data_IF_047375842780
#
_entry.id   IF_047375842780
#
_cell.length_a   1.000
_cell.length_b   1.000
_cell.length_c   1.000
_cell.angle_alpha   90.00
_cell.angle_beta   90.00
_cell.angle_gamma   90.00
#
_symmetry.space_group_name_H-M   'P 1'
#
loop_
_entity.id
_entity.type
_entity.pdbx_description
1 polymer ?
#
# COMPACT_ATOMS: atom_id res chain seq x y z
N UNK A 1 40.12 -9.51 13.29
CA UNK A 1 39.57 -10.82 13.00
C UNK A 1 39.57 -12.27 14.27
N UNK A 2 38.72 -12.25 14.72
CA UNK A 2 38.42 -13.61 15.89
C UNK A 2 38.06 -15.11 15.42
N UNK A 3 38.81 -15.55 15.59
CA UNK A 3 38.21 -16.98 15.59
C UNK A 3 37.73 -17.35 16.61
N UNK A 4 36.49 -17.75 16.29
CA UNK A 4 35.26 -18.53 17.53
C UNK A 4 35.01 -19.73 16.98
N UNK A 5 35.75 -20.54 16.65
CA UNK A 5 36.25 -22.14 16.32
C UNK A 5 35.84 -23.03 17.46
N UNK A 6 36.17 -22.04 18.55
CA UNK A 6 36.17 -22.45 19.90
C UNK A 6 35.39 -22.22 21.53
N UNK A 7 35.27 -20.96 21.05
CA UNK A 7 34.54 -20.35 21.96
C UNK A 7 33.33 -19.39 21.28
N UNK A 8 31.96 -20.07 20.69
CA UNK A 8 30.71 -19.17 20.45
C UNK A 8 30.13 -18.69 20.43
N UNK A 9 30.08 -17.87 21.86
CA UNK A 9 30.02 -16.83 22.59
C UNK A 9 31.10 -15.87 22.72
N UNK A 10 30.92 -14.43 21.56
CA UNK A 10 31.18 -13.45 21.74
C UNK A 10 31.08 -12.00 22.59
N UNK A 11 30.28 -12.36 23.55
CA UNK A 11 29.58 -11.32 24.50
C UNK A 11 29.80 -11.56 26.19
N UNK A 12 30.28 -13.18 26.07
CA UNK A 12 31.27 -13.87 27.50
C UNK A 12 30.01 -14.71 27.83
N UNK A 13 30.14 -15.58 29.03
CA UNK A 13 29.00 -16.55 29.64
C UNK A 13 28.13 -15.36 30.71
N UNK A 14 28.84 -14.18 30.34
CA UNK A 14 27.82 -13.15 31.53
C UNK A 14 27.21 -12.19 30.43
N UNK A 15 26.97 -12.72 29.01
CA UNK A 15 26.14 -11.88 28.22
C UNK A 15 26.12 -10.35 28.18
N UNK A 16 27.51 -10.05 28.48
CA UNK A 16 27.71 -7.80 28.45
C UNK A 16 28.73 -7.90 27.70
N UNK A 17 29.35 -8.54 26.99
CA UNK A 17 30.54 -8.48 26.20
C UNK A 17 30.43 -7.02 25.71
N UNK A 18 31.45 -6.49 25.09
CA UNK A 18 31.01 -5.15 24.04
C UNK A 18 32.09 -5.22 22.94
N UNK A 19 31.29 -5.50 21.66
CA UNK A 19 32.36 -5.35 20.00
C UNK A 19 32.55 -4.00 19.80
N UNK A 20 33.78 -3.39 19.63
CA UNK A 20 33.74 -2.11 18.86
C UNK A 20 34.43 -2.05 17.80
N UNK A 21 33.50 -1.72 16.44
CA UNK A 21 33.74 -1.29 15.31
C UNK A 21 34.29 0.26 14.79
N UNK A 22 35.03 0.79 15.62
CA UNK A 22 35.11 2.34 16.17
C UNK A 22 35.67 2.68 15.40
N UNK A 23 37.26 2.36 15.00
CA UNK A 23 38.30 2.75 14.71
C UNK A 23 38.82 1.75 13.78
N UNK A 24 38.22 1.06 13.51
CA UNK A 24 38.22 -0.10 12.47
C UNK A 24 37.30 -1.29 12.24
N UNK A 25 37.12 -1.64 10.81
CA UNK A 25 36.23 -2.70 11.03
C UNK A 25 36.28 -4.25 11.71
N UNK A 26 35.37 -4.61 12.24
CA UNK A 26 35.59 -6.06 12.95
C UNK A 26 34.98 -7.02 11.13
N UNK A 27 35.95 -8.30 11.72
CA UNK A 27 35.31 -9.18 11.04
C UNK A 27 35.52 -10.56 11.70
N UNK A 28 34.23 -11.24 12.14
CA UNK A 28 34.28 -12.82 12.76
C UNK A 28 34.63 -13.36 11.83
N UNK A 29 35.73 -14.62 11.89
CA UNK A 29 35.53 -15.78 11.19
C UNK A 29 35.26 -17.20 11.69
N UNK A 30 34.53 -17.99 11.25
CA UNK A 30 34.10 -18.79 11.76
C UNK A 30 34.04 -20.31 10.55
N UNK A 31 34.10 -21.36 11.44
CA UNK A 31 34.04 -22.82 10.49
C UNK A 31 33.00 -23.40 10.32
N UNK A 32 31.95 -23.32 10.83
CA UNK A 32 30.70 -23.55 11.13
C UNK A 32 29.41 -22.73 10.90
N UNK A 33 28.52 -22.99 10.16
CA UNK A 33 27.30 -22.30 9.89
C UNK A 33 26.20 -21.70 10.68
N UNK A 34 24.94 -21.07 11.02
CA UNK A 34 23.78 -20.87 11.97
C UNK A 34 23.62 -19.59 12.52
N UNK A 35 22.64 -19.02 12.58
CA UNK A 35 22.48 -18.08 13.68
C UNK A 35 23.28 -17.67 14.62
N UNK A 36 23.82 -16.53 15.13
CA UNK A 36 24.69 -16.09 16.64
C UNK A 36 23.97 -15.19 17.11
N UNK A 37 23.24 -15.71 18.34
CA UNK A 37 22.52 -14.56 19.26
C UNK A 37 23.55 -13.90 19.62
N UNK A 38 23.49 -12.79 20.09
CA UNK A 38 24.21 -11.25 21.04
C UNK A 38 23.54 -10.79 21.82
N UNK A 39 23.62 -10.73 23.18
CA UNK A 39 22.97 -10.24 24.15
C UNK A 39 23.73 -8.81 24.52
N UNK A 40 24.74 -8.59 24.25
CA UNK A 40 25.89 -7.79 24.29
C UNK A 40 25.64 -6.18 23.50
N UNK A 41 26.51 -5.47 23.58
CA UNK A 41 26.73 -4.35 22.66
C UNK A 41 27.62 -4.01 21.66
N UNK A 42 27.05 -3.86 20.67
CA UNK A 42 28.15 -4.05 19.30
C UNK A 42 28.02 -2.22 19.18
N UNK A 43 29.04 -2.00 18.66
CA UNK A 43 29.07 -0.51 18.29
C UNK A 43 29.68 -0.25 17.65
N UNK A 44 29.40 0.36 15.74
CA UNK A 44 30.21 0.53 14.66
C UNK A 44 30.08 1.96 14.50
N UNK A 45 30.91 2.03 13.89
CA UNK A 45 31.80 4.00 13.90
C UNK A 45 31.40 4.38 12.59
N UNK A 46 31.68 5.65 12.20
CA UNK A 46 31.29 5.78 11.07
C UNK A 46 32.40 5.25 10.16
N UNK A 47 31.74 4.56 8.61
CA UNK A 47 32.70 4.19 7.57
C UNK A 47 33.62 2.65 8.29
N UNK A 48 32.86 2.21 9.10
CA UNK A 48 33.21 1.01 9.58
C UNK A 48 31.97 -0.19 9.70
N UNK A 49 32.70 -1.51 9.52
CA UNK A 49 31.58 -2.19 9.46
C UNK A 49 31.86 -3.67 10.43
N UNK A 50 31.12 -4.21 10.61
CA UNK A 50 31.05 -5.27 11.66
C UNK A 50 30.25 -6.66 10.41
N UNK A 51 31.23 -7.34 10.81
CA UNK A 51 30.74 -8.47 9.09
C UNK A 51 30.59 -9.83 9.89
N UNK A 52 30.06 -10.81 9.57
CA UNK A 52 29.94 -12.13 9.78
C UNK A 52 29.32 -12.86 8.51
N UNK A 53 30.83 -13.45 8.00
CA UNK A 53 30.70 -13.82 6.43
C UNK A 53 29.82 -15.24 6.32
N UNK A 54 29.99 -16.13 7.45
CA UNK A 54 28.79 -17.42 7.39
C UNK A 54 28.01 -17.38 8.13
N UNK A 55 27.98 -16.67 9.31
CA UNK A 55 27.00 -16.71 9.93
C UNK A 55 25.59 -15.39 9.98
N UNK A 56 24.33 -16.12 10.54
CA UNK A 56 23.49 -14.67 10.98
C UNK A 56 24.21 -14.06 11.92
N UNK A 57 23.01 -12.49 12.62
CA UNK A 57 23.61 -12.11 13.76
C UNK A 57 21.72 -12.07 14.20
N UNK A 58 21.76 -12.55 15.33
CA UNK A 58 20.61 -12.21 16.22
C UNK A 58 20.53 -11.30 17.21
N UNK A 59 20.33 -9.74 17.15
CA UNK A 59 20.58 -8.79 18.48
C UNK A 59 19.76 -9.33 19.38
N UNK A 60 19.71 -9.77 20.59
CA UNK A 60 19.00 -9.67 21.95
C UNK A 60 19.32 -8.83 22.85
N UNK A 61 20.50 -7.89 22.14
CA UNK A 61 21.49 -6.65 23.40
C UNK A 61 21.44 -5.27 22.52
N UNK A 62 21.91 -4.64 22.48
CA UNK A 62 22.13 -3.42 21.75
C UNK A 62 23.20 -3.33 20.60
N UNK A 63 22.45 -2.77 19.48
CA UNK A 63 23.47 -2.28 18.31
C UNK A 63 23.49 -0.85 18.32
N UNK A 64 24.58 -0.33 18.38
CA UNK A 64 24.60 1.17 17.76
C UNK A 64 25.23 1.69 16.95
N UNK A 65 25.06 2.56 15.63
CA UNK A 65 25.21 2.55 14.61
C UNK A 65 25.62 4.18 14.51
N UNK A 66 26.54 5.19 13.93
CA UNK A 66 26.64 5.86 13.81
C UNK A 66 27.48 5.93 12.28
N UNK A 67 26.73 6.06 11.12
CA UNK A 67 27.16 6.33 10.05
C UNK A 67 28.32 4.61 9.39
N UNK A 68 27.51 3.54 10.32
CA UNK A 68 28.54 2.10 10.27
C UNK A 68 27.57 0.87 9.71
N UNK A 69 27.96 -0.47 9.50
CA UNK A 69 27.40 -1.25 8.51
C UNK A 69 27.38 -2.13 9.58
N UNK A 70 26.69 -3.30 9.29
CA UNK A 70 26.33 -4.65 9.75
C UNK A 70 26.10 -5.55 8.71
N UNK A 71 27.22 -6.20 8.21
CA UNK A 71 26.69 -7.13 7.18
C UNK A 71 26.85 -8.57 7.74
N UNK A 72 25.45 -9.33 7.69
CA UNK A 72 25.86 -10.31 8.28
C UNK A 72 25.61 -11.70 6.68
N UNK A 73 25.03 -13.06 6.98
CA UNK A 73 24.00 -13.74 6.07
C UNK A 73 23.01 -13.73 6.44
N UNK A 74 22.33 -13.41 7.41
CA UNK A 74 20.71 -13.23 8.29
C UNK A 74 20.90 -12.43 9.57
N UNK A 75 20.09 -11.33 9.69
CA UNK A 75 19.70 -10.32 10.80
C UNK A 75 18.82 -10.22 11.15
N UNK A 76 18.68 -10.62 12.35
CA UNK A 76 17.10 -10.75 13.12
C UNK A 76 17.19 -9.46 14.26
N UNK A 77 16.34 -8.83 14.65
CA UNK A 77 16.52 -7.81 15.20
C UNK A 77 15.44 -7.91 16.25
N UNK A 78 15.59 -8.52 17.79
CA UNK A 78 14.70 -8.92 18.89
C UNK A 78 14.77 -7.76 20.03
N UNK A 79 15.91 -6.48 20.29
CA UNK A 79 15.88 -6.00 21.14
C UNK A 79 16.12 -4.62 20.59
N UNK A 80 17.25 -4.03 21.25
CA UNK A 80 17.71 -2.33 20.60
C UNK A 80 18.43 -2.16 19.65
N UNK A 81 18.39 -1.53 18.33
CA UNK A 81 18.97 -0.83 17.58
C UNK A 81 18.88 0.85 17.83
N UNK A 82 20.35 1.56 17.71
CA UNK A 82 20.41 2.78 17.75
C UNK A 82 21.15 3.04 16.48
N UNK A 83 20.37 4.06 15.65
CA UNK A 83 20.62 4.90 14.28
C UNK A 83 21.23 6.11 14.72
N UNK A 84 22.40 6.44 15.35
CA UNK A 84 22.73 7.62 15.63
C UNK A 84 23.05 8.76 14.31
N UNK A 85 22.78 10.47 14.56
CA UNK A 85 22.98 10.84 13.64
C UNK A 85 24.85 11.00 13.51
N UNK A 86 24.78 11.31 12.25
CA UNK A 86 25.92 11.53 11.36
C UNK A 86 26.33 10.76 10.06
N UNK A 87 25.24 10.64 9.65
CA UNK A 87 25.30 9.85 7.98
C UNK A 87 25.01 8.22 8.18
N UNK A 88 24.18 7.97 7.07
CA UNK A 88 23.11 6.86 6.77
C UNK A 88 24.19 5.58 7.41
N UNK A 89 23.30 4.83 8.41
CA UNK A 89 23.99 2.95 8.90
C UNK A 89 23.07 2.26 7.81
N UNK A 90 23.81 1.39 8.17
CA UNK A 90 23.31 0.49 7.07
C UNK A 90 23.28 -1.21 7.36
N UNK A 91 22.00 -2.30 7.24
CA UNK A 91 21.87 -3.41 7.62
C UNK A 91 22.22 -4.23 6.26
N UNK A 92 23.24 -4.94 6.16
CA UNK A 92 23.45 -5.94 4.88
C UNK A 92 23.83 -7.04 5.25
N UNK A 93 22.04 -7.85 4.53
CA UNK A 93 21.73 -9.26 4.77
C UNK A 93 21.02 -9.35 3.96
N UNK A 94 21.10 -10.99 3.00
CA UNK A 94 19.81 -11.06 2.60
C UNK A 94 18.49 -11.31 3.17
N UNK A 95 18.18 -11.40 4.37
CA UNK A 95 17.58 -11.33 5.39
C UNK A 95 17.33 -10.34 6.48
N UNK A 96 16.73 -9.65 7.30
CA UNK A 96 16.40 -8.51 7.96
C UNK A 96 15.10 -8.68 8.58
N UNK A 97 15.18 -9.39 9.53
CA UNK A 97 13.83 -9.22 10.47
C UNK A 97 13.59 -8.07 11.60
N UNK A 98 12.90 -7.37 11.82
CA UNK A 98 12.77 -6.86 13.10
C UNK A 98 11.15 -7.44 13.77
N UNK A 99 11.46 -8.05 14.65
CA UNK A 99 10.52 -8.92 15.67
C UNK A 99 9.91 -8.25 16.25
N UNK A 100 9.02 -8.67 17.23
CA UNK A 100 8.12 -8.19 17.58
C UNK A 100 8.39 -8.05 18.68
N UNK A 101 8.59 -6.78 19.40
CA UNK A 101 9.13 -5.87 20.90
C UNK A 101 10.28 -5.60 20.93
N UNK A 102 11.34 -5.53 19.58
CA UNK A 102 11.83 -4.98 19.26
C UNK A 102 11.95 -3.42 19.34
N UNK A 103 12.65 -2.87 19.28
CA UNK A 103 12.96 -1.18 19.77
C UNK A 103 14.24 -0.77 18.75
N UNK A 104 13.51 -0.12 17.81
CA UNK A 104 14.81 0.78 16.73
C UNK A 104 14.75 2.34 16.84
N UNK A 105 15.73 3.32 17.26
CA UNK A 105 15.95 4.64 17.46
C UNK A 105 16.27 5.09 16.13
N UNK A 106 16.14 5.74 15.36
CA UNK A 106 16.31 6.37 14.14
C UNK A 106 16.58 7.70 13.83
N UNK A 107 17.80 7.95 14.41
CA UNK A 107 18.10 9.91 14.10
C UNK A 107 18.83 10.27 12.68
N UNK A 108 19.07 9.38 11.96
CA UNK A 108 19.65 9.55 10.45
C UNK A 108 18.84 8.41 9.87
N UNK A 109 19.47 8.01 8.53
CA UNK A 109 19.07 7.07 7.58
C UNK A 109 19.86 5.85 7.68
N UNK A 110 18.34 4.84 7.72
CA UNK A 110 18.86 3.53 8.42
C UNK A 110 18.64 2.46 6.77
N UNK A 111 19.51 2.52 5.72
CA UNK A 111 19.46 1.53 4.29
C UNK A 111 19.23 0.31 5.06
N UNK A 112 17.81 -0.81 4.37
CA UNK A 112 17.70 -1.80 4.42
C UNK A 112 18.50 -2.32 3.12
N UNK A 113 19.62 -3.63 3.09
CA UNK A 113 20.28 -3.96 1.99
C UNK A 113 19.89 -5.36 1.81
N UNK A 114 18.46 -6.06 2.06
CA UNK A 114 18.06 -7.01 1.85
C UNK A 114 16.68 -7.41 1.88
N UNK A 115 16.37 -8.16 1.68
CA UNK A 115 14.74 -8.57 1.97
C UNK A 115 14.41 -8.29 3.42
N UNK A 116 13.65 -7.47 3.63
CA UNK A 116 13.40 -6.76 5.20
C UNK A 116 12.14 -7.21 5.85
N UNK A 117 11.46 -7.85 6.72
CA UNK A 117 10.35 -8.07 7.16
C UNK A 117 10.57 -6.82 8.46
N UNK A 118 9.33 -6.21 8.66
CA UNK A 118 8.89 -5.42 9.77
C UNK A 118 7.65 -6.08 10.49
N UNK A 119 7.97 -6.65 11.61
CA UNK A 119 6.64 -7.68 11.93
C UNK A 119 6.11 -6.65 13.36
N UNK A 120 4.57 -6.91 13.75
CA UNK A 120 3.43 -6.60 14.12
C UNK A 120 4.19 -6.26 15.68
N UNK A 121 4.30 -5.14 15.92
CA UNK A 121 4.74 -4.90 17.47
C UNK A 121 6.07 -4.39 17.47
N UNK A 122 6.94 -4.28 16.49
CA UNK A 122 8.34 -4.15 16.21
C UNK A 122 8.00 -2.21 16.08
N UNK A 123 9.16 -1.47 16.69
CA UNK A 123 8.74 0.31 17.18
C UNK A 123 9.85 0.26 16.59
N UNK A 124 9.76 1.64 15.77
CA UNK A 124 10.52 2.63 15.20
C UNK A 124 10.10 4.08 15.31
N UNK A 125 10.80 4.74 15.90
CA UNK A 125 10.89 6.41 16.31
C UNK A 125 12.26 6.87 15.87
N UNK A 126 11.84 7.86 16.06
CA UNK A 126 13.23 9.07 15.97
C UNK A 126 13.33 9.93 14.71
N UNK A 127 14.06 10.59 13.72
CA UNK A 127 13.89 11.86 12.91
C UNK A 127 14.90 11.64 12.01
N UNK A 128 14.93 10.49 11.72
CA UNK A 128 15.42 9.73 10.42
C UNK A 128 14.40 8.84 9.69
N UNK A 129 14.70 8.27 8.63
CA UNK A 129 13.92 7.40 8.10
C UNK A 129 14.36 5.91 7.44
N UNK A 130 13.69 4.67 7.12
CA UNK A 130 14.08 3.55 6.35
C UNK A 130 14.21 3.87 4.69
N UNK A 131 15.45 3.45 4.59
CA UNK A 131 15.83 3.62 3.33
C UNK A 131 15.53 2.07 2.90
N UNK A 132 14.66 1.79 1.67
CA UNK A 132 14.79 0.77 0.40
C UNK A 132 15.61 1.01 -0.31
N UNK A 133 16.92 0.29 -0.21
CA UNK A 133 17.74 0.74 -1.89
C UNK A 133 17.15 0.17 -3.12
N UNK A 134 17.36 0.53 -4.17
CA UNK A 134 17.58 -0.36 -5.85
C UNK A 134 17.56 -1.82 -5.36
N UNK A 135 16.75 -2.92 -5.27
CA UNK A 135 17.04 -4.12 -5.46
C UNK A 135 16.97 -5.05 -4.11
N UNK A 136 16.41 -3.71 -3.25
CA UNK A 136 15.86 -4.35 -1.80
C UNK A 136 14.24 -4.59 -1.75
N UNK A 137 13.81 -5.60 -0.88
CA UNK A 137 12.41 -5.77 -1.03
C UNK A 137 12.25 -5.76 0.87
N UNK A 138 11.02 -4.77 0.79
CA UNK A 138 10.66 -4.36 2.16
C UNK A 138 9.03 -4.65 2.84
N UNK A 139 9.24 -6.06 2.98
CA UNK A 139 7.65 -6.29 3.66
C UNK A 139 7.57 -5.86 4.76
N UNK A 140 6.48 -5.54 4.71
CA UNK A 140 5.63 -4.35 5.56
C UNK A 140 4.34 -5.81 6.64
N UNK A 141 4.83 -6.60 7.03
CA UNK A 141 3.63 -7.94 7.34
C UNK A 141 2.62 -6.97 8.41
N UNK A 142 1.68 -7.55 8.29
CA UNK A 142 -0.21 -7.28 8.90
C UNK A 142 0.36 -6.71 10.35
N UNK A 143 -0.52 -5.52 10.79
CA UNK A 143 -0.28 -4.73 12.15
C UNK A 143 0.86 -4.62 12.05
N UNK A 144 1.78 -4.06 11.32
CA UNK A 144 3.23 -3.13 11.16
C UNK A 144 2.54 -2.00 11.25
N UNK A 145 3.45 -1.33 12.05
CA UNK A 145 4.02 0.37 12.42
C UNK A 145 5.18 0.74 12.69
N UNK A 146 5.11 1.71 11.06
CA UNK A 146 6.71 1.84 11.29
C UNK A 146 6.46 3.25 12.05
N UNK A 147 6.97 4.31 12.74
CA UNK A 147 6.72 5.41 13.40
C UNK A 147 7.95 6.06 12.89
N UNK A 148 8.45 6.24 11.96
CA UNK A 148 9.28 6.91 10.96
C UNK A 148 9.01 6.87 9.58
N UNK A 149 9.84 7.97 8.94
CA UNK A 149 9.58 8.08 7.64
C UNK A 149 10.19 6.50 6.37
N UNK A 150 9.64 6.28 5.21
CA UNK A 150 10.11 5.46 4.55
C UNK A 150 10.65 6.19 2.85
N UNK A 151 11.84 5.63 2.85
CA UNK A 151 12.10 5.95 1.12
C UNK A 151 12.02 4.83 0.22
N UNK A 152 10.78 4.54 -0.47
CA UNK A 152 11.25 3.59 -1.25
C UNK A 152 12.16 3.77 -2.52
N UNK A 153 13.24 3.03 -2.72
CA UNK A 153 14.00 3.01 -3.83
C UNK A 153 13.95 1.81 -4.84
N UNK A 154 13.23 0.63 -4.27
CA UNK A 154 13.23 -0.67 -4.20
C UNK A 154 12.15 -1.06 -4.77
N UNK A 155 11.55 -2.26 -3.51
CA UNK A 155 10.09 -2.92 -3.47
C UNK A 155 10.02 -2.38 -2.55
N UNK A 156 8.49 -2.22 -1.77
CA UNK A 156 7.63 -2.55 -0.68
C UNK A 156 6.66 -3.09 -1.18
N UNK A 157 6.77 -4.21 -0.05
CA UNK A 157 4.77 -5.31 0.14
C UNK A 157 4.36 -4.98 0.89
N UNK A 158 3.23 -5.18 0.90
CA UNK A 158 2.50 -4.48 2.26
C UNK A 158 1.89 -5.86 2.27
N UNK A 159 1.57 -6.14 3.96
CA UNK A 159 0.64 -7.52 4.28
C UNK A 159 1.80 -8.46 4.44
N UNK A 160 1.11 -9.41 5.20
CA UNK A 160 1.59 -11.07 4.53
C UNK A 160 0.59 -11.42 3.65
N UNK A 161 -0.01 -10.26 3.17
CA UNK A 161 -1.10 -10.25 2.07
C UNK A 161 -2.21 -11.19 1.66
N UNK A 162 -3.33 -10.99 2.39
CA UNK A 162 -4.46 -9.75 2.60
C UNK A 162 -3.61 -8.79 3.69
N UNK A 163 -3.42 -7.83 4.36
CA UNK A 163 -2.96 -7.61 5.42
C UNK A 163 -2.85 -5.50 5.11
N UNK A 164 -3.11 -5.08 6.66
CA UNK A 164 -2.62 -3.75 6.94
C UNK A 164 -1.47 -3.26 7.34
N UNK A 165 -0.64 -2.40 6.57
CA UNK A 165 0.56 -1.48 7.68
C UNK A 165 0.16 -0.07 7.52
N UNK A 166 0.80 0.60 8.56
CA UNK A 166 0.90 1.96 8.80
C UNK A 166 2.27 2.39 9.22
N UNK A 167 2.98 3.72 7.78
CA UNK A 167 3.12 4.45 8.19
C UNK A 167 3.30 5.64 9.39
N UNK A 168 4.24 5.83 10.59
CA UNK A 168 3.57 6.75 11.18
C UNK A 168 4.39 8.63 10.90
N UNK A 169 5.20 8.34 9.76
CA UNK A 169 5.63 9.68 9.43
C UNK A 169 5.06 9.76 7.31
N UNK A 170 5.93 10.04 6.57
CA UNK A 170 5.98 10.46 4.93
C UNK A 170 6.19 9.18 4.64
N UNK A 171 5.56 8.55 3.33
CA UNK A 171 6.30 7.54 2.25
C UNK A 171 6.25 8.39 1.17
N UNK A 172 7.54 7.82 0.57
CA UNK A 172 8.13 8.26 -0.57
C UNK A 172 8.57 6.88 -1.56
N UNK A 173 8.02 6.69 -2.82
CA UNK A 173 8.47 6.26 -3.77
C UNK A 173 9.03 6.74 -4.91
N UNK A 174 10.36 6.53 -5.56
CA UNK A 174 11.03 6.83 -6.46
C UNK A 174 10.38 6.25 -8.26
N UNK A 175 10.97 7.16 -8.96
CA UNK A 175 9.97 6.64 -10.06
C UNK A 175 10.35 5.16 -10.73
N UNK A 176 11.43 4.34 -10.42
CA UNK A 176 12.23 3.01 -10.38
C UNK A 176 11.71 2.10 -9.48
N UNK A 177 10.52 2.68 -8.38
CA UNK A 177 10.47 1.34 -7.46
C UNK A 177 8.71 1.00 -7.74
N UNK A 178 8.87 0.12 -6.77
CA UNK A 178 7.87 -0.61 -6.46
C UNK A 178 6.70 -1.00 -5.24
N UNK A 179 5.43 -0.72 -5.72
CA UNK A 179 4.34 -1.14 -4.40
C UNK A 179 3.52 -1.67 -4.67
N UNK A 180 3.98 -2.94 -3.78
CA UNK A 180 2.96 -4.55 -3.96
C UNK A 180 1.95 -4.47 -3.41
N UNK A 181 0.58 -4.47 -4.03
CA UNK A 181 -0.73 -4.43 -3.05
C UNK A 181 -1.54 -5.58 -3.27
N UNK A 182 -2.24 -6.96 -2.34
CA UNK A 182 -2.98 -8.06 -2.96
C UNK A 182 -4.31 -7.74 -2.44
N UNK A 183 -5.05 -8.27 -3.62
CA UNK A 183 -6.71 -8.27 -3.98
C UNK A 183 -6.92 -9.74 -3.57
N UNK A 184 -7.68 -10.60 -2.68
CA UNK A 184 -8.53 -11.21 -2.25
C UNK A 184 -9.65 -11.77 -1.73
N UNK A 185 -10.29 -10.41 -1.51
CA UNK A 185 -12.11 -9.74 -1.71
C UNK A 185 -11.82 -8.20 -1.61
N UNK A 186 -13.56 -7.94 -0.86
CA UNK A 186 -13.45 -6.45 -0.98
C UNK A 186 -13.03 -5.95 0.95
N UNK A 187 -12.84 -6.24 2.15
CA UNK A 187 -12.66 -6.39 3.35
C UNK A 187 -11.35 -5.62 3.37
N UNK A 188 -11.32 -4.65 3.91
CA UNK A 188 -9.68 -3.91 3.86
C UNK A 188 -8.63 -4.52 5.02
N UNK A 189 -7.84 -4.48 4.92
CA UNK A 189 -6.42 -5.17 5.60
C UNK A 189 -6.79 -6.42 5.94
N UNK A 190 -7.88 -7.09 5.42
CA UNK A 190 -8.13 -8.67 6.05
C UNK A 190 -8.40 -9.49 4.27
N UNK A 191 -8.75 -9.20 3.41
CA UNK A 191 -8.79 -9.39 2.54
C UNK A 191 -8.83 -8.40 1.11
N UNK A 192 -8.22 -7.17 1.50
CA UNK A 192 -7.30 -6.63 0.03
C UNK A 192 -6.30 -6.01 1.44
N UNK A 193 -4.89 -5.81 0.46
CA UNK A 193 -3.87 -4.75 1.25
C UNK A 193 -4.19 -3.46 1.83
N UNK A 194 -4.23 -2.73 2.51
CA UNK A 194 -3.94 -1.04 3.05
C UNK A 194 -2.78 -0.58 3.44
N UNK A 195 -2.55 0.48 2.47
CA UNK A 195 -0.94 1.04 3.09
C UNK A 195 -1.61 2.82 3.77
N UNK A 196 -1.79 2.59 5.18
CA UNK A 196 -2.05 4.06 6.04
C UNK A 196 -0.67 4.88 6.21
N UNK A 197 -0.48 6.25 5.09
CA UNK A 197 0.21 7.05 5.58
C UNK A 197 0.00 8.04 6.78
N UNK A 198 0.54 8.02 7.59
CA UNK A 198 0.12 9.65 8.37
C UNK A 198 0.30 10.82 8.11
N UNK A 199 1.23 10.86 7.41
CA UNK A 199 2.20 12.05 6.65
C UNK A 199 1.96 12.45 5.18
N UNK A 200 2.70 12.58 4.87
CA UNK A 200 2.43 12.68 3.23
C UNK A 200 3.07 11.35 2.05
N UNK A 201 2.10 10.91 1.58
CA UNK A 201 2.39 9.80 0.14
C UNK A 201 2.80 10.80 -0.60
N UNK A 202 4.35 10.54 -1.13
CA UNK A 202 4.64 11.10 -2.25
C UNK A 202 4.63 9.97 -3.34
N UNK A 203 3.75 9.76 -4.34
CA UNK A 203 3.85 8.71 -5.36
C UNK A 203 4.45 8.77 -6.62
N UNK A 204 5.50 7.92 -7.34
CA UNK A 204 5.92 7.99 -8.83
C UNK A 204 6.02 6.80 -8.80
N UNK A 205 6.82 6.07 -9.84
CA UNK A 205 7.23 4.39 -10.16
C UNK A 205 5.68 3.60 -10.31
N UNK A 206 5.65 2.06 -10.15
CA UNK A 206 4.17 1.31 -10.17
C UNK A 206 3.60 0.84 -8.98
N UNK A 207 2.65 1.26 -9.05
CA UNK A 207 1.35 -0.19 -8.15
C UNK A 207 1.76 -0.90 -8.81
N UNK A 208 1.63 -2.39 -8.48
CA UNK A 208 1.44 -3.65 -8.52
C UNK A 208 0.18 -4.07 -7.72
N UNK A 209 -0.68 -4.71 -8.45
CA UNK A 209 -2.01 -5.37 -8.36
C UNK A 209 -2.27 -6.71 -8.20
N UNK A 210 -1.34 -7.63 -7.78
CA UNK A 210 -1.42 -8.69 -7.91
C UNK A 210 -2.95 -9.49 -7.41
N UNK A 211 -3.83 -10.35 -7.67
CA UNK A 211 -5.29 -10.54 -7.37
C UNK A 211 -5.31 -12.43 -7.10
N UNK A 212 -5.90 -12.54 -5.89
CA UNK A 212 -5.77 -14.26 -5.73
C UNK A 212 -4.65 -14.81 -5.68
N UNK A 213 -3.15 -14.38 -5.29
CA UNK A 213 -2.07 -14.83 -5.09
C UNK A 213 -2.04 -15.72 -4.23
N UNK A 214 -2.60 -15.15 -3.06
CA UNK A 214 -2.38 -15.96 -2.22
C UNK A 214 -3.35 -17.14 -1.64
N UNK A 215 -4.34 -16.95 -2.63
CA UNK A 215 -5.59 -18.37 -2.27
C UNK A 215 -6.77 -17.97 -2.41
N UNK A 216 -7.25 -16.53 -2.18
CA UNK A 216 -7.93 -15.58 -2.29
C UNK A 216 -9.49 -16.35 -3.37
N UNK A 217 -10.59 -15.44 -3.69
CA UNK A 217 -11.71 -16.10 -4.44
C UNK A 217 -12.11 -14.48 -5.24
N UNK A 218 -11.85 -13.00 -5.16
CA UNK A 218 -12.33 -11.99 -5.38
C UNK A 218 -12.61 -12.39 -7.38
N UNK A 219 -13.66 -11.58 -7.07
CA UNK A 219 -14.13 -11.70 -8.74
C UNK A 219 -14.85 -10.46 -8.68
N UNK A 220 -14.56 -9.87 -10.24
CA UNK A 220 -14.96 -8.35 -10.82
C UNK A 220 -16.41 -8.32 -10.33
N UNK A 221 -17.74 -7.37 -10.17
CA UNK A 221 -18.75 -7.04 -9.61
C UNK A 221 -19.66 -7.86 -11.20
N UNK A 222 -20.83 -8.53 -10.32
CA UNK A 222 -21.03 -9.84 -12.17
C UNK A 222 -22.41 -8.86 -12.25
N UNK A 223 -22.79 -7.78 -11.29
CA UNK A 223 -24.46 -7.25 -11.78
C UNK A 223 -23.91 -5.53 -12.38
N UNK A 224 -24.45 -5.80 -13.84
CA UNK A 224 -24.46 -4.01 -14.02
C UNK A 224 -24.89 -3.00 -12.97
N UNK A 225 -24.23 -1.71 -13.31
CA UNK A 225 -24.17 -0.95 -12.52
C UNK A 225 -23.74 -0.68 -10.71
N UNK A 226 -23.41 -2.12 -10.45
CA UNK A 226 -22.28 -2.54 -9.19
C UNK A 226 -20.64 -1.92 -9.61
N UNK A 227 -20.16 -1.70 -8.18
CA UNK A 227 -18.63 -1.59 -8.52
C UNK A 227 -18.43 -2.04 -6.95
N UNK A 228 -16.75 -2.60 -7.28
CA UNK A 228 -15.96 -2.68 -5.92
C UNK A 228 -14.94 -1.45 -5.62
N UNK A 229 -14.91 -0.97 -4.87
CA UNK A 229 -14.07 0.45 -4.25
C UNK A 229 -13.11 0.03 -3.43
N UNK A 230 -11.75 -0.04 -3.69
CA UNK A 230 -10.59 -0.20 -2.77
C UNK A 230 -9.38 1.21 -2.41
N UNK A 231 -9.42 1.06 -1.17
CA UNK A 231 -9.15 2.21 -1.06
C UNK A 231 -7.35 1.86 -0.58
N UNK A 232 -6.72 1.59 -1.26
CA UNK A 232 -5.13 1.12 -1.04
C UNK A 232 -4.23 1.84 -0.44
N UNK A 233 -4.05 2.91 -0.89
CA UNK A 233 -3.44 4.15 0.23
C UNK A 233 -4.29 5.16 0.64
N UNK A 234 -4.03 5.33 1.60
CA UNK A 234 -4.93 6.14 3.25
C UNK A 234 -3.94 7.23 3.63
N UNK A 235 -3.70 8.39 3.32
CA UNK A 235 -3.11 9.28 3.60
C UNK A 235 -3.18 10.76 4.18
N UNK A 236 -2.32 11.19 4.99
CA UNK A 236 -2.81 12.60 5.59
C UNK A 236 -2.88 13.75 4.19
N UNK A 237 -2.03 13.14 3.58
CA UNK A 237 -1.62 13.81 1.88
C UNK A 237 -1.32 13.18 1.25
N UNK A 238 -1.58 13.32 -0.12
CA UNK A 238 -1.12 12.75 -1.27
C UNK A 238 -0.43 14.05 -2.30
N UNK A 239 1.06 13.20 -2.77
CA UNK A 239 1.40 14.22 -4.25
C UNK A 239 2.05 13.07 -5.13
N UNK A 240 1.72 13.97 -6.32
CA UNK A 240 2.31 12.85 -7.33
C UNK A 240 1.74 11.34 -7.39
N UNK A 241 1.26 10.82 -8.50
CA UNK A 241 0.81 9.48 -8.60
C UNK A 241 1.51 8.87 -9.40
N UNK A 242 1.14 6.75 -9.32
CA UNK A 242 1.85 6.25 -9.97
C UNK A 242 2.16 5.89 -11.20
N UNK A 243 3.20 6.31 -11.89
CA UNK A 243 3.79 6.38 -13.27
C UNK A 243 3.20 5.25 -14.48
N UNK A 244 2.87 4.04 -13.63
CA UNK A 244 2.47 2.53 -14.27
C UNK A 244 1.79 2.32 -13.29
N UNK A 245 0.54 1.48 -13.51
CA UNK A 245 -0.45 0.49 -12.32
C UNK A 245 -0.76 -0.80 -13.11
N UNK A 246 -0.20 -1.88 -12.55
CA UNK A 246 -0.46 -3.07 -13.07
C UNK A 246 -1.47 -3.91 -12.18
N UNK A 247 -2.36 -4.57 -12.61
CA UNK A 247 -3.39 -5.28 -12.32
C UNK A 247 -3.10 -6.70 -12.88
N UNK A 248 -3.65 -8.29 -11.67
CA UNK A 248 -3.29 -9.14 -11.84
C UNK A 248 -2.30 -9.88 -12.99
N UNK A 249 -0.80 -9.06 -13.00
CA UNK A 249 -0.14 -8.78 -13.68
C UNK A 249 -0.17 -8.44 -15.35
N UNK A 250 -1.38 -7.43 -15.36
CA UNK A 250 -1.15 -6.65 -16.94
C UNK A 250 -1.17 -5.62 -16.30
N UNK A 251 -0.31 -4.82 -17.17
CA UNK A 251 -0.11 -3.13 -17.28
C UNK A 251 -1.54 -2.70 -17.58
N UNK A 252 -2.13 -1.57 -16.64
CA UNK A 252 -3.51 -0.82 -17.05
C UNK A 252 -3.31 0.37 -18.71
N UNK A 253 -3.69 -0.06 -19.70
CA UNK A 253 -3.67 1.10 -20.29
C UNK A 253 -5.09 2.01 -20.62
N UNK A 254 -4.48 3.24 -19.94
CA UNK A 254 -5.18 4.90 -20.07
C UNK A 254 -6.04 4.61 -20.98
N UNK A 255 -7.45 4.53 -21.34
CA UNK A 255 -8.25 4.73 -22.60
C UNK A 255 -8.78 6.27 -21.88
N UNK A 256 -9.41 6.14 -21.23
CA UNK A 256 -9.64 7.50 -20.47
C UNK A 256 -8.71 8.65 -19.04
N UNK A 257 -8.76 9.83 -19.44
CA UNK A 257 -7.99 10.33 -18.32
C UNK A 257 -8.66 11.60 -18.13
N UNK A 258 -8.64 11.85 -16.67
CA UNK A 258 -8.75 13.54 -16.10
C UNK A 258 -7.90 13.92 -15.11
N UNK A 259 -7.09 14.39 -15.02
CA UNK A 259 -5.75 14.77 -14.50
C UNK A 259 -4.84 13.56 -14.30
N UNK A 260 -5.11 13.37 -12.99
CA UNK A 260 -3.81 12.15 -12.30
C UNK A 260 -4.22 10.74 -12.35
N UNK A 261 -5.95 11.11 -13.30
CA UNK A 261 -6.45 9.38 -12.47
C UNK A 261 -6.37 8.43 -14.29
N UNK A 262 -6.43 7.82 -14.20
CA UNK A 262 -7.06 6.89 -15.27
C UNK A 262 -7.71 5.68 -14.94
N UNK A 263 -8.25 5.48 -16.13
CA UNK A 263 -9.30 4.32 -16.87
C UNK A 263 -9.07 3.27 -17.64
N UNK A 264 -8.89 2.18 -17.43
CA UNK A 264 -9.48 0.97 -18.42
C UNK A 264 -10.52 0.40 -18.54
N UNK A 265 -10.57 0.17 -19.89
CA UNK A 265 -11.87 -0.69 -20.27
C UNK A 265 -11.12 -2.14 -20.84
N UNK A 266 -12.08 -3.11 -20.45
CA UNK A 266 -11.87 -4.76 -20.35
C UNK A 266 -13.18 -4.87 -20.77
N UNK A 267 -12.88 -5.92 -22.06
CA UNK A 267 -14.39 -6.90 -22.42
C UNK A 267 -15.56 -5.93 -22.32
N UNK A 268 -16.73 -6.15 -21.81
CA UNK A 268 -18.09 -5.76 -22.14
C UNK A 268 -18.67 -4.84 -21.40
N UNK A 269 -17.92 -4.05 -20.92
CA UNK A 269 -18.45 -2.76 -19.47
C UNK A 269 -17.69 -2.76 -18.56
N UNK A 270 -16.48 -4.03 -17.88
CA UNK A 270 -15.68 -3.52 -16.94
C UNK A 270 -15.00 -2.72 -16.72
N UNK A 271 -14.62 -1.73 -16.33
CA UNK A 271 -14.05 -0.59 -16.31
C UNK A 271 -13.01 -0.60 -14.62
N UNK A 272 -11.63 -0.83 -15.33
CA UNK A 272 -10.89 -0.64 -13.78
C UNK A 272 -10.00 1.04 -14.17
N UNK A 273 -10.83 1.75 -13.09
CA UNK A 273 -10.38 3.31 -12.45
C UNK A 273 -9.03 2.79 -11.22
N UNK A 274 -8.15 3.82 -11.71
CA UNK A 274 -7.56 4.26 -10.31
C UNK A 274 -7.61 6.05 -10.05
N UNK A 275 -8.48 6.09 -9.49
CA UNK A 275 -8.32 7.48 -8.68
C UNK A 275 -7.68 8.07 -7.08
N UNK A 276 -7.18 9.01 -7.74
CA UNK A 276 -6.37 9.82 -6.94
C UNK A 276 -6.49 11.34 -6.53
N UNK A 277 -7.39 11.18 -4.97
CA UNK A 277 -7.87 12.26 -4.10
C UNK A 277 -6.57 12.99 -3.54
N UNK A 278 -6.58 13.81 -2.68
CA UNK A 278 -5.83 14.72 -1.57
C UNK A 278 -5.45 13.22 -1.18
N UNK A 279 -5.66 12.56 -0.94
CA UNK A 279 -5.62 11.62 0.71
C UNK A 279 -5.32 10.26 0.19
N UNK A 280 -6.39 9.85 -1.03
CA UNK A 280 -5.63 8.21 -0.97
C UNK A 280 -5.92 7.99 -2.51
N UNK A 281 -5.16 6.77 -2.84
CA UNK A 281 -5.31 6.04 -4.23
C UNK A 281 -6.55 4.84 -4.05
N UNK A 282 -6.89 5.07 -4.98
CA UNK A 282 -8.33 3.87 -4.77
C UNK A 282 -8.56 3.26 -6.30
N UNK A 283 -8.72 2.18 -6.32
CA UNK A 283 -8.96 1.27 -7.45
C UNK A 283 -10.27 0.87 -7.31
N UNK A 284 -11.22 1.30 -8.46
CA UNK A 284 -12.73 0.69 -8.84
C UNK A 284 -12.08 -0.41 -9.73
N UNK A 285 -13.03 -1.13 -9.59
CA UNK A 285 -13.51 -2.55 -10.46
C UNK A 285 -15.28 -2.29 -10.50
N UNK A 286 -15.89 -1.88 -11.75
CA UNK A 286 -17.09 -1.37 -12.30
C UNK A 286 -17.35 -2.23 -13.58
N UNK A 287 -18.57 -2.72 -13.31
CA UNK A 287 -19.25 -3.21 -14.34
C UNK A 287 -20.51 -2.45 -14.25
N UNK A 288 -20.05 -1.60 -15.53
CA UNK A 288 -20.95 -0.45 -16.01
C UNK A 288 -22.38 -0.90 -16.55
N UNK A 289 -23.24 0.13 -16.28
CA UNK A 289 -24.35 0.15 -16.59
C UNK A 289 -24.26 0.44 -18.35
N UNK A 290 -25.31 -0.64 -19.13
CA UNK A 290 -25.86 -0.10 -20.48
C UNK A 290 -25.82 1.39 -20.75
N UNK A 291 -25.04 1.75 -21.55
CA UNK A 291 -25.45 2.88 -21.78
C UNK A 291 -24.41 4.03 -21.53
N UNK A 292 -23.61 3.56 -20.68
CA UNK A 292 -22.47 4.18 -19.81
C UNK A 292 -20.98 4.03 -20.47
N UNK A 293 -20.69 4.66 -21.46
CA UNK A 293 -19.45 4.32 -22.53
C UNK A 293 -18.09 4.62 -22.43
N UNK A 294 -17.87 5.66 -20.90
CA UNK A 294 -17.06 5.95 -20.65
C UNK A 294 -16.43 5.91 -19.47
N UNK A 295 -17.59 4.85 -18.57
CA UNK A 295 -17.75 4.14 -17.16
C UNK A 295 -17.41 5.26 -15.67
N UNK A 296 -18.26 6.32 -16.17
CA UNK A 296 -18.22 7.40 -15.43
C UNK A 296 -18.92 7.17 -14.39
N UNK A 297 -19.43 6.03 -14.27
CA UNK A 297 -20.70 5.91 -13.49
C UNK A 297 -22.22 6.64 -13.87
N UNK A 298 -22.45 7.68 -14.72
CA UNK A 298 -23.33 7.93 -15.03
C UNK A 298 -23.82 7.67 -16.29
N UNK A 299 -25.04 8.11 -17.37
CA UNK A 299 -25.93 7.92 -18.51
C UNK A 299 -26.08 8.84 -19.46
N UNK A 300 -25.26 9.27 -19.84
CA UNK A 300 -25.15 11.32 -19.64
C UNK A 300 -25.36 12.09 -21.42
N UNK A 301 -25.33 12.93 -21.20
CA UNK A 301 -25.52 13.35 -23.01
C UNK A 301 -23.98 12.89 -23.53
N UNK A 302 -22.71 13.02 -22.62
CA UNK A 302 -21.20 12.41 -23.23
C UNK A 302 -21.23 11.19 -23.93
N UNK A 303 -21.99 10.04 -22.99
CA UNK A 303 -22.68 8.94 -23.49
C UNK A 303 -23.10 8.81 -24.83
N UNK A 304 -24.52 9.39 -24.82
CA UNK A 304 -25.72 9.78 -26.31
C UNK A 304 -24.44 10.54 -27.37
N UNK A 305 -23.51 11.24 -27.26
CA UNK A 305 -22.33 11.78 -28.21
C UNK A 305 -21.38 10.81 -28.53
N UNK A 306 -20.98 9.74 -28.18
CA UNK A 306 -19.89 8.49 -28.30
C UNK A 306 -20.57 7.65 -29.42
N UNK A 307 -21.87 7.32 -28.66
CA UNK A 307 -23.06 6.65 -29.52
C UNK A 307 -23.19 6.68 -30.99
N UNK A 308 -23.77 8.01 -30.74
CA UNK A 308 -24.21 8.67 -31.74
C UNK A 308 -23.17 8.96 -33.09
N UNK A 309 -22.09 9.74 -32.63
CA UNK A 309 -21.03 9.95 -33.44
C UNK A 309 -20.31 8.82 -34.05
N UNK A 310 -20.60 7.43 -33.11
CA UNK A 310 -20.33 6.43 -34.07
C UNK A 310 -21.08 5.69 -34.72
N UNK A 311 -22.37 6.21 -34.73
CA UNK A 311 -23.44 5.07 -35.35
C UNK A 311 -23.30 4.37 -36.78
N UNK A 312 -23.45 2.92 -36.78
CA UNK A 312 -22.87 2.27 -37.78
C UNK A 312 -23.89 0.98 -37.64
N UNK A 313 -25.30 1.14 -38.44
CA UNK A 313 -26.10 0.12 -38.05
C UNK A 313 -26.06 -0.57 -38.72
N UNK A 314 -25.28 -0.72 -40.05
CA UNK A 314 -24.57 -1.79 -41.18
C UNK A 314 -23.17 -2.89 -40.58
N UNK A 315 -22.57 -2.36 -39.70
CA UNK A 315 -21.62 -2.94 -38.97
C UNK A 315 -20.40 -1.77 -38.87
N UNK A 316 -19.81 -1.89 -37.88
CA UNK A 316 -18.22 -1.16 -38.06
C UNK A 316 -17.34 -1.54 -38.74
N UNK A 317 -16.96 -0.14 -39.50
CA UNK A 317 -15.30 -0.52 -40.59
C UNK A 317 -13.98 -0.87 -39.57
N UNK A 318 -14.21 -2.25 -39.02
CA UNK A 318 -13.02 -3.17 -38.60
C UNK A 318 -14.07 -3.14 -37.29
N UNK A 319 -13.22 -2.95 -35.43
CA UNK A 319 -14.52 -3.26 -34.57
C UNK A 319 -14.86 -2.15 -34.09
N UNK A 320 -15.85 -2.05 -33.38
CA UNK A 320 -16.63 -1.37 -32.26
C UNK A 320 -16.61 -1.73 -31.04
N UNK A 321 -16.69 -1.50 -29.91
CA UNK A 321 -16.82 -2.51 -28.62
C UNK A 321 -17.62 -1.17 -27.66
N UNK A 322 -17.91 -1.23 -26.36
CA UNK A 322 -18.65 -1.13 -25.64
C UNK A 322 -18.71 0.48 -25.47
N UNK A 323 -17.41 1.18 -25.71
CA UNK A 323 -16.15 2.29 -25.84
C UNK A 323 -16.37 2.83 -26.79
N UNK A 324 -17.23 2.47 -27.81
CA UNK A 324 -17.49 3.08 -29.19
C UNK A 324 -19.23 3.85 -28.94
N UNK A 325 -20.30 2.66 -27.82
CA UNK A 325 -21.07 2.34 -28.26
C UNK A 325 -22.02 0.97 -28.47
N UNK A 326 -21.34 0.03 -28.53
CA UNK A 326 -22.21 -1.04 -28.86
C UNK A 326 -21.98 -1.86 -27.67
N UNK A 327 -23.16 -1.67 -27.21
CA UNK A 327 -23.51 -2.44 -26.08
C UNK A 327 -23.97 -3.86 -25.74
N UNK A 328 -24.68 -4.74 -26.87
CA UNK A 328 -24.84 -6.20 -27.18
C UNK A 328 -23.81 -6.75 -27.74
N UNK A 329 -22.64 -6.27 -28.06
CA UNK A 329 -21.69 -6.89 -28.85
C UNK A 329 -21.52 -7.52 -29.96
N UNK A 330 -22.62 -7.04 -30.72
CA UNK A 330 -23.13 -7.52 -32.09
C UNK A 330 -21.82 -6.78 -33.20
N UNK A 331 -21.02 -5.92 -32.87
CA UNK A 331 -19.94 -5.14 -33.79
C UNK A 331 -20.55 -4.52 -34.78
N UNK A 332 -22.14 -4.22 -34.50
CA UNK A 332 -22.78 -2.75 -34.95
C UNK A 332 -23.25 -1.26 -34.00
N UNK A 333 -23.58 -0.19 -34.44
CA UNK A 333 -23.79 0.52 -33.22
C UNK A 333 -24.94 0.99 -34.00
N UNK A 334 -26.41 0.38 -33.61
CA UNK A 334 -27.65 0.85 -34.48
C UNK A 334 -28.48 1.37 -33.54
N UNK A 335 -29.72 1.12 -33.41
CA UNK A 335 -30.93 1.92 -32.92
C UNK A 335 -31.50 1.02 -31.54
N UNK A 336 -30.90 -0.71 -31.76
CA UNK A 336 -30.84 -1.51 -30.28
C UNK A 336 -30.10 -0.58 -29.13
N UNK A 337 -28.24 -0.64 -29.49
CA UNK A 337 -27.82 0.25 -28.16
C UNK A 337 -28.36 1.77 -28.09
N UNK A 338 -29.28 2.57 -28.62
CA UNK A 338 -29.78 3.97 -28.52
C UNK A 338 -30.64 3.21 -27.71
N UNK A 339 -31.56 2.38 -27.68
CA UNK A 339 -32.59 2.52 -26.66
C UNK A 339 -31.97 1.79 -25.64
N UNK A 340 -30.76 1.15 -25.86
CA UNK A 340 -30.57 0.63 -24.69
C UNK A 340 -29.92 1.89 -23.79
N UNK A 341 -29.34 2.71 -24.48
CA UNK A 341 -28.72 3.79 -23.52
C UNK A 341 -29.70 4.67 -22.88
N UNK A 342 -31.19 5.04 -23.87
CA UNK A 342 -31.91 5.66 -23.44
C UNK A 342 -33.00 5.14 -22.28
N UNK A 343 -32.95 3.81 -22.05
CA UNK A 343 -33.41 3.07 -21.20
C UNK A 343 -33.43 3.52 -19.79
N UNK A 344 -31.86 3.57 -19.74
CA UNK A 344 -30.92 3.91 -18.86
C UNK A 344 -30.33 5.14 -18.84
N UNK A 345 -30.97 6.18 -19.48
CA UNK A 345 -30.45 7.47 -19.10
C UNK A 345 -30.39 8.14 -17.48
N UNK A 346 -29.71 7.94 -16.97
CA UNK A 346 -29.10 8.21 -15.70
C UNK A 346 -28.07 9.64 -15.65
N UNK A 347 -27.78 10.94 -15.70
CA UNK A 347 -27.41 11.96 -16.13
C UNK A 347 -27.13 12.10 -14.70
N UNK A 348 -27.48 11.89 -13.46
CA UNK A 348 -27.21 12.33 -12.22
C UNK A 348 -26.35 10.97 -11.44
N UNK A 349 -25.95 10.21 -11.99
CA UNK A 349 -25.29 8.82 -12.18
C UNK A 349 -26.45 7.25 -11.46
N UNK A 350 -25.76 6.02 -11.69
CA UNK A 350 -26.37 5.04 -11.13
C UNK A 350 -25.69 4.24 -10.17
N UNK A 351 -26.10 3.47 -9.11
CA UNK A 351 -25.80 2.82 -8.33
C UNK A 351 -25.83 3.49 -7.03
N UNK A 352 -25.56 2.49 -5.67
CA UNK A 352 -26.21 3.01 -4.42
C UNK A 352 -25.97 4.53 -3.81
N UNK A 353 -25.31 5.15 -4.28
CA UNK A 353 -25.19 6.84 -4.07
C UNK A 353 -25.93 7.79 -4.39
N UNK A 354 -26.29 7.09 -5.80
CA UNK A 354 -27.40 8.00 -6.39
C UNK A 354 -28.53 8.74 -6.01
N UNK A 355 -28.61 8.32 -5.06
CA UNK A 355 -30.40 8.78 -4.34
C UNK A 355 -30.33 8.87 -2.78
N UNK A 356 -29.20 9.32 -2.19
CA UNK A 356 -29.66 9.55 -0.73
C UNK A 356 -29.68 11.11 -0.46
N UNK A 357 -30.89 11.43 -0.66
CA UNK A 357 -30.96 13.18 -0.52
C UNK A 357 -31.09 12.66 1.30
N UNK A 358 -30.58 13.17 2.36
CA UNK A 358 -30.40 12.78 3.37
C UNK A 358 -31.85 13.10 4.17
N UNK A 359 -32.88 12.53 4.03
CA UNK A 359 -34.04 12.53 5.41
C UNK A 359 -33.23 13.05 6.64
N UNK A 360 -33.42 14.20 6.95
CA UNK A 360 -33.19 14.37 8.58
C UNK A 360 -33.68 13.75 8.98
N UNK A 361 -32.46 13.44 9.89
CA UNK A 361 -32.79 12.05 10.59
C UNK A 361 -33.93 12.47 11.69
N UNK A 362 -35.49 11.48 11.42
CA UNK A 362 -36.48 11.39 12.23
C UNK A 362 -36.48 11.73 13.74
N UNK A 363 -35.12 11.00 14.23
CA UNK A 363 -34.70 11.85 15.61
C UNK A 363 -34.81 12.84 15.70
N UNK A 364 -34.62 14.17 14.81
CA UNK A 364 -34.56 15.51 15.01
C UNK A 364 -36.26 16.25 15.17
N UNK A 365 -36.96 15.65 14.34
CA UNK A 365 -38.76 15.88 14.62
C UNK A 365 -39.08 14.98 15.36
N UNK A 366 -38.79 14.21 15.87
CA UNK A 366 -39.28 13.58 17.17
C UNK A 366 -38.56 14.70 18.90
N UNK A 367 -37.80 14.67 18.69
CA UNK A 367 -37.15 15.49 19.75
C UNK A 367 -37.79 17.28 19.80
N UNK A 368 -37.93 17.29 18.34
CA UNK A 368 -38.77 19.04 18.50
C UNK A 368 -40.25 18.62 19.01
N UNK A 369 -40.70 17.27 18.33
CA UNK A 369 -42.13 17.40 19.04
C UNK A 369 -42.56 17.21 20.46
N UNK A 370 -41.49 15.94 21.55
CA UNK A 370 -41.44 15.87 22.44
C UNK A 370 -40.83 17.58 23.30
N UNK A 371 -40.25 17.79 22.59
CA UNK A 371 -39.97 19.26 23.57
C UNK A 371 -41.10 20.59 23.52
N UNK A 372 -41.62 20.26 22.26
CA UNK A 372 -42.97 21.12 22.34
C UNK A 372 -44.21 20.57 23.18
N UNK A 373 -44.44 19.36 23.27
CA UNK A 373 -45.28 19.12 24.42
C UNK A 373 -44.75 19.04 25.72
N UNK A 374 -43.91 19.19 26.17
CA UNK A 374 -42.89 19.24 27.76
C UNK A 374 -43.30 20.80 27.90
N UNK A 375 -43.24 21.92 27.36
CA UNK A 375 -43.75 23.20 27.37
C UNK A 375 -45.17 23.49 27.21
N UNK A 376 -46.35 22.76 27.17
CA UNK A 376 -47.24 22.61 26.70
C UNK A 376 -48.04 21.95 28.39
N UNK A 377 -47.31 21.21 28.85
CA UNK A 377 -47.86 20.68 30.14
C UNK A 377 -47.37 21.23 31.35
N UNK A 378 -46.25 22.28 30.98
CA UNK A 378 -45.80 22.45 32.19
C UNK A 378 -46.70 23.67 32.72
N UNK A 379 -47.30 24.51 32.15
CA UNK A 379 -48.36 25.72 31.82
C UNK A 379 -50.21 25.60 32.58
N UNK A 380 -49.75 24.50 32.34
CA UNK A 380 -51.43 23.54 33.33
C UNK A 380 -51.56 23.17 34.68
N UNK A 381 -50.21 23.58 35.21
CA UNK A 381 -50.25 23.38 36.89
C UNK A 381 -49.67 24.93 37.38
N UNK A 382 -50.47 25.21 37.48
CA UNK A 382 -50.75 26.46 38.58
C UNK A 382 -51.74 26.84 39.48
#
# INVERSE_FOLDING_TARGET
>A
TLDTGSFPDLDGSTETGTINALLGSVEVLTAAGGNFGFDGTLNVGAGQMFQLSTKGLINDGVVNLTNGTVAATDFSQDAQLNVSAGGPSRLESPGIDFDWGSTSTVEDDLELMGSTDIYAGAVFAGSGQLVVPAGAVLHLKDGSFVGVDIENNGQVVVGSSPGLAVVGGDYSQSGGSLLEMEIEGTTAGTEYDQLVVTGTASLDGTLDIPVNVGGGSYTDPAVRGDSDTFVLVDAGSRVGSFSAVNYDGSLLAAEFTSGDNFRDHVGVGLFRSVNYTATSVELQNLNAQVGDTDGDMDIDLLDYNTLSGNFAPSGCVGSCGWVDGDFDADNDIDLADYNALAMNFAPAGYGGDASAVPEPSTMVLSLFALLSLVTVGARRKS
#
